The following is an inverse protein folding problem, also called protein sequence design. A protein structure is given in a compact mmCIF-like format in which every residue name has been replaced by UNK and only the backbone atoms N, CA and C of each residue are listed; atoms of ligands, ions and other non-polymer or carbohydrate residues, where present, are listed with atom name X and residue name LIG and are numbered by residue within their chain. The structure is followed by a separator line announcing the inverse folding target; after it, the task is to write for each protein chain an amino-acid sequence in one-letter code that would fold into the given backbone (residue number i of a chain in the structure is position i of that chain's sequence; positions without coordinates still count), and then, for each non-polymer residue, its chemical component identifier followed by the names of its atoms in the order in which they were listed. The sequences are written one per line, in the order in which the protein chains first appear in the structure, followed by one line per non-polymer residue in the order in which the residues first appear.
data_IF_168973121752
#
_entry.id   IF_168973121752
#
_cell.length_a   1.000
_cell.length_b   1.000
_cell.length_c   1.000
_cell.angle_alpha   90.00
_cell.angle_beta   90.00
_cell.angle_gamma   90.00
#
_symmetry.space_group_name_H-M   'P 1'
#
loop_
_entity.id
_entity.type
_entity.pdbx_description
1 polymer ?
#
# COMPACT_ATOMS: atom_id res chain seq x y z
N UNK A 1 1.11 -17.98 9.82
CA UNK A 1 1.32 -17.16 9.82
C UNK A 1 -0.10 -16.98 9.89
N UNK A 2 -1.11 -16.28 11.08
CA UNK A 2 -2.63 -16.04 10.89
C UNK A 2 -2.26 -14.29 10.10
N UNK A 3 -3.26 -14.93 9.26
CA UNK A 3 -3.67 -13.41 7.90
C UNK A 3 -4.52 -12.46 8.48
N UNK A 4 -4.81 -11.61 8.29
CA UNK A 4 -5.87 -10.89 8.32
C UNK A 4 -6.56 -10.55 7.46
N UNK A 5 -7.69 -10.29 7.70
CA UNK A 5 -9.12 -10.42 6.68
C UNK A 5 -8.94 -9.58 5.44
N UNK A 6 -8.15 -8.49 5.40
CA UNK A 6 -7.54 -7.55 4.64
C UNK A 6 -6.60 -8.22 3.12
N UNK A 7 -5.17 -9.10 4.02
CA UNK A 7 -4.75 -9.69 2.51
C UNK A 7 -5.29 -10.95 2.56
N UNK A 8 -6.51 -11.92 3.10
CA UNK A 8 -7.09 -12.88 2.23
C UNK A 8 -8.30 -12.19 1.26
N UNK A 9 -8.90 -11.31 1.31
CA UNK A 9 -9.59 -10.77 0.25
C UNK A 9 -8.84 -10.41 -0.92
N UNK A 10 -7.71 -9.41 -0.40
CA UNK A 10 -6.50 -9.01 -1.28
C UNK A 10 -6.09 -10.47 -2.14
N UNK A 11 -5.56 -11.71 -1.25
CA UNK A 11 -5.08 -12.76 -2.27
C UNK A 11 -6.50 -13.51 -3.06
N UNK A 12 -7.69 -13.11 -2.74
CA UNK A 12 -8.67 -13.37 -3.51
C UNK A 12 -9.14 -12.67 -4.79
N UNK A 13 -8.64 -11.23 -4.72
CA UNK A 13 -9.14 -10.24 -5.84
C UNK A 13 -9.86 -9.47 -5.49
N UNK A 14 -10.11 -9.50 -3.98
CA UNK A 14 -11.00 -8.74 -3.39
C UNK A 14 -9.75 -7.53 -3.22
N UNK A 15 -9.79 -6.02 -3.14
CA UNK A 15 -9.16 -5.24 -3.39
C UNK A 15 -9.26 -3.36 -2.04
N UNK A 16 -10.14 -3.91 -1.03
CA UNK A 16 -10.14 -2.99 0.20
C UNK A 16 -9.06 -1.64 0.18
N UNK A 17 -9.58 -0.30 -0.24
CA UNK A 17 -9.25 0.79 0.47
C UNK A 17 -7.97 0.75 1.54
N UNK A 18 -6.68 1.07 1.36
CA UNK A 18 -5.99 0.89 2.58
C UNK A 18 -4.70 2.07 2.51
N UNK A 19 -5.20 2.86 2.69
CA UNK A 19 -3.95 3.81 2.69
C UNK A 19 -3.03 3.56 4.01
N UNK A 20 -2.95 3.24 5.03
CA UNK A 20 -2.15 3.11 6.17
C UNK A 20 -1.60 1.59 5.47
N UNK A 21 -1.46 0.57 4.76
CA UNK A 21 -0.96 -0.95 4.50
C UNK A 21 -1.50 -1.23 5.52
N UNK A 22 -2.54 -1.29 5.71
CA UNK A 22 -2.76 -2.60 7.07
C UNK A 22 -2.91 -1.80 8.54
N UNK A 23 -2.00 -0.58 8.84
CA UNK A 23 -1.79 -0.44 9.52
C UNK A 23 -2.76 0.01 10.58
N UNK A 24 -4.00 0.04 10.26
CA UNK A 24 -5.22 0.20 11.55
C UNK A 24 -5.86 1.75 11.35
N UNK A 25 -4.88 2.58 11.09
CA UNK A 25 -4.89 4.47 11.26
C UNK A 25 -5.60 5.01 10.11
N UNK A 26 -6.29 4.81 8.97
CA UNK A 26 -6.92 5.15 8.04
C UNK A 26 -8.14 5.00 7.87
N UNK A 27 -8.72 3.94 8.44
CA UNK A 27 -10.25 3.53 8.25
C UNK A 27 -10.79 3.02 7.05
N UNK A 28 -9.87 2.90 6.02
CA UNK A 28 -10.62 3.47 4.65
C UNK A 28 -11.04 1.44 4.53
N UNK A 29 -10.43 0.63 5.24
CA UNK A 29 -10.40 -0.94 4.89
C UNK A 29 -11.68 -2.01 5.43
N UNK A 30 -12.96 -0.47 5.89
CA UNK A 30 -13.97 -1.00 6.07
C UNK A 30 -14.63 -2.29 5.37
N UNK A 31 -15.38 -3.28 6.25
CA UNK A 31 -16.25 -4.04 5.55
C UNK A 31 -17.36 -4.71 7.26
N UNK A 32 -18.60 -5.38 6.74
CA UNK A 32 -18.81 -5.67 7.55
C UNK A 32 -19.12 -6.99 7.39
N UNK A 33 -18.83 -7.69 9.11
CA UNK A 33 -18.08 -9.31 9.19
C UNK A 33 -19.67 -9.93 10.16
N UNK A 34 -20.66 -10.74 9.70
CA UNK A 34 -21.43 -10.98 9.80
C UNK A 34 -21.53 -12.27 11.13
N UNK A 35 -20.50 -13.39 10.66
CA UNK A 35 -19.96 -14.21 11.44
C UNK A 35 -17.95 -13.99 11.73
N UNK A 36 -18.00 -14.70 12.25
CA UNK A 36 -16.24 -15.65 12.49
C UNK A 36 -15.25 -14.26 12.78
N UNK A 37 -16.18 -13.17 12.71
CA UNK A 37 -15.07 -11.54 13.31
C UNK A 37 -14.13 -11.83 14.76
N UNK A 38 -14.50 -12.43 15.71
CA UNK A 38 -14.53 -12.98 16.95
C UNK A 38 -14.60 -10.90 17.65
N UNK A 39 -14.31 -10.12 18.71
CA UNK A 39 -14.44 -8.88 18.75
C UNK A 39 -13.96 -7.85 18.62
N UNK A 40 -14.14 -6.76 18.92
CA UNK A 40 -13.69 -5.85 18.06
C UNK A 40 -12.32 -5.22 18.74
N UNK A 41 -11.38 -4.76 17.98
CA UNK A 41 -9.95 -4.32 19.10
C UNK A 41 -10.32 -2.99 19.52
N UNK A 42 -9.39 -2.75 20.25
CA UNK A 42 -9.08 -1.47 21.01
C UNK A 42 -8.51 -0.38 19.52
N UNK A 43 -7.69 -0.79 18.74
CA UNK A 43 -7.49 0.10 17.30
C UNK A 43 -8.67 0.27 16.55
N UNK A 44 -9.13 -0.60 16.44
CA UNK A 44 -10.83 -0.29 16.06
C UNK A 44 -12.12 0.27 16.09
N UNK A 45 -11.93 0.41 17.98
CA UNK A 45 -12.95 1.58 18.51
C UNK A 45 -13.02 2.71 18.37
N UNK A 46 -12.04 3.32 18.11
CA UNK A 46 -11.74 4.75 17.78
C UNK A 46 -12.31 5.05 16.63
N UNK A 47 -12.78 3.92 15.26
CA UNK A 47 -13.10 4.13 14.17
C UNK A 47 -14.04 4.36 13.78
N UNK A 48 -15.64 3.46 14.85
CA UNK A 48 -16.59 3.28 14.62
C UNK A 48 -17.71 4.00 15.38
N UNK A 49 -18.91 4.35 15.21
CA UNK A 49 -19.72 4.54 15.95
C UNK A 49 -20.15 3.31 16.99
N UNK A 50 -21.02 3.16 18.18
CA UNK A 50 -21.72 1.92 18.86
C UNK A 50 -22.75 1.51 17.69
N UNK A 51 -23.18 2.42 17.01
CA UNK A 51 -23.84 1.43 15.40
C UNK A 51 -23.31 0.60 14.83
N UNK A 52 -22.15 1.43 14.43
CA UNK A 52 -21.51 0.70 13.44
C UNK A 52 -21.40 -0.84 14.01
N UNK A 53 -20.51 -0.61 15.26
CA UNK A 53 -20.13 -1.55 16.17
C UNK A 53 -21.10 -2.46 16.16
N UNK A 54 -22.36 -2.32 16.39
CA UNK A 54 -23.51 -3.10 16.59
C UNK A 54 -23.68 -3.82 14.95
N UNK A 55 -23.66 -3.07 14.34
CA UNK A 55 -23.70 -3.80 12.68
C UNK A 55 -22.82 -4.27 12.21
N UNK A 56 -21.68 -4.98 13.18
CA UNK A 56 -20.45 -5.84 12.73
C UNK A 56 -19.45 -4.97 12.05
N UNK A 57 -19.77 -3.93 11.73
CA UNK A 57 -18.30 -3.26 10.54
C UNK A 57 -17.55 -3.18 11.88
N UNK A 58 -16.29 -3.62 10.99
CA UNK A 58 -14.04 -4.10 11.49
C UNK A 58 -14.19 -3.33 10.20
N UNK A 59 -12.09 -3.22 10.72
CA UNK A 59 -11.83 -3.03 9.70
C UNK A 59 -11.11 -4.55 9.51
N UNK A 60 -10.64 -4.73 8.21
CA UNK A 60 -10.35 -5.66 7.21
C UNK A 60 -9.11 -6.05 7.78
N UNK A 61 -8.33 -4.77 8.16
CA UNK A 61 -6.56 -5.19 8.29
C UNK A 61 -6.80 -5.34 9.58
N UNK A 62 -7.59 -5.46 10.58
CA UNK A 62 -7.14 -5.70 12.34
C UNK A 62 -8.01 -6.82 12.84
N UNK A 63 -8.94 -7.61 11.43
CA UNK A 63 -9.27 -8.78 11.76
C UNK A 63 -8.56 -10.15 10.94
N UNK A 64 -8.33 -10.78 12.54
CA UNK A 64 -7.47 -12.08 11.81
C UNK A 64 -8.66 -13.19 11.38
N UNK A 65 -7.90 -13.69 10.30
CA UNK A 65 -8.84 -14.72 10.00
C UNK A 65 -8.30 -15.95 10.53
N UNK A 66 -9.04 -16.77 11.45
CA UNK A 66 -8.94 -17.73 12.60
C UNK A 66 -9.95 -18.54 11.95
N UNK A 67 -11.01 -19.02 11.58
CA UNK A 67 -12.14 -19.90 11.53
C UNK A 67 -12.54 -19.19 9.83
N UNK A 68 -13.79 -19.98 9.27
CA UNK A 68 -14.68 -19.50 8.37
C UNK A 68 -15.22 -18.00 9.03
N UNK A 69 -15.35 -17.27 8.18
CA UNK A 69 -15.81 -15.53 8.03
C UNK A 69 -16.92 -15.64 7.16
N UNK A 70 -17.85 -14.70 7.09
CA UNK A 70 -18.94 -14.44 6.54
C UNK A 70 -18.66 -12.73 6.30
N UNK A 71 -17.87 -12.16 5.03
CA UNK A 71 -17.80 -11.00 5.00
C UNK A 71 -18.51 -10.04 4.41
N UNK A 72 -18.91 -9.36 4.75
CA UNK A 72 -19.60 -8.18 3.72
C UNK A 72 -18.74 -7.07 2.86
N UNK A 73 -18.32 -7.04 1.80
CA UNK A 73 -17.73 -5.83 1.58
C UNK A 73 -18.37 -4.73 0.71
N UNK A 74 -17.90 -3.51 0.27
CA UNK A 74 -18.18 -2.61 -0.35
C UNK A 74 -18.57 -2.69 -1.60
N UNK A 75 -19.24 -2.50 -2.92
CA UNK A 75 -19.83 -2.73 -3.90
C UNK A 75 -18.83 -2.25 -5.22
N UNK A 76 -17.80 -1.19 -4.57
CA UNK A 76 -16.81 -0.50 -5.52
C UNK A 76 -15.59 -1.68 -5.06
N UNK A 77 -15.24 -2.38 -4.62
CA UNK A 77 -14.41 -3.03 -4.31
C UNK A 77 -14.58 -4.02 -5.63
N UNK A 78 -15.49 -4.36 -6.38
CA UNK A 78 -16.17 -5.37 -7.37
C UNK A 78 -15.09 -4.14 -8.50
N UNK A 79 -14.90 -3.42 -8.79
CA UNK A 79 -14.69 -2.73 -9.85
C UNK A 79 -13.42 -1.71 -10.46
N UNK A 80 -12.05 -2.70 -8.58
CA UNK A 80 -10.69 -2.38 -8.98
C UNK A 80 -10.18 -3.38 -9.77
N UNK A 81 -9.52 -2.47 -10.87
CA UNK A 81 -8.47 -3.20 -12.14
C UNK A 81 -7.31 -3.07 -11.43
N UNK A 82 -6.27 -3.89 -11.31
CA UNK A 82 -4.70 -4.30 -11.48
C UNK A 82 -4.01 -4.46 -12.46
N UNK A 83 -2.93 -3.72 -13.04
CA UNK A 83 -1.87 -3.64 -13.81
C UNK A 83 -0.70 -4.01 -13.24
N UNK A 84 -0.19 -4.36 -14.16
CA UNK A 84 1.15 -4.69 -14.30
C UNK A 84 2.25 -3.74 -15.21
N UNK A 85 2.70 -3.18 -14.14
CA UNK A 85 3.32 -2.05 -15.02
C UNK A 85 4.74 -1.47 -15.08
N UNK A 86 5.63 -1.06 -16.22
CA UNK A 86 7.09 -1.24 -16.39
C UNK A 86 7.42 -0.20 -15.66
N UNK A 87 8.50 -0.03 -15.07
CA UNK A 87 9.40 1.09 -14.46
C UNK A 87 10.30 1.66 -15.54
N UNK A 88 9.61 2.90 -16.05
CA UNK A 88 9.97 3.19 -17.22
C UNK A 88 11.38 4.36 -16.59
N UNK A 89 11.08 5.39 -15.55
CA UNK A 89 12.12 5.84 -15.06
C UNK A 89 12.03 6.33 -13.15
N UNK A 90 13.41 5.99 -12.73
CA UNK A 90 12.85 5.87 -10.89
C UNK A 90 14.28 7.04 -10.14
N UNK A 91 14.05 8.11 -10.72
CA UNK A 91 15.72 9.54 -9.97
C UNK A 91 15.17 9.66 -8.95
N UNK A 92 16.70 9.92 -8.35
CA UNK A 92 15.96 10.79 -7.01
C UNK A 92 15.61 12.31 -7.18
N UNK A 93 14.82 12.93 -6.75
CA UNK A 93 14.42 13.98 -7.01
C UNK A 93 14.52 14.85 -6.14
N UNK A 94 15.73 14.44 -4.75
CA UNK A 94 15.52 14.77 -3.37
C UNK A 94 17.01 13.66 -2.66
N UNK A 95 17.34 13.79 -1.52
CA UNK A 95 18.66 12.73 -1.47
C UNK A 95 18.03 11.34 -1.04
N UNK A 96 16.75 11.60 -0.62
CA UNK A 96 16.02 10.56 0.21
C UNK A 96 14.93 10.39 -0.38
N UNK A 97 14.24 10.60 -1.48
CA UNK A 97 12.86 10.91 -2.33
C UNK A 97 13.55 10.69 -3.68
N UNK A 98 12.64 9.67 -4.45
CA UNK A 98 12.71 8.82 -5.57
C UNK A 98 11.43 9.45 -6.50
N UNK A 99 11.55 9.52 -7.93
CA UNK A 99 10.01 9.95 -8.41
C UNK A 99 10.49 8.18 -9.31
N UNK A 100 9.22 7.66 -9.12
CA UNK A 100 9.12 6.54 -9.76
C UNK A 100 8.01 6.67 -10.56
N UNK A 101 8.10 6.39 -12.26
CA UNK A 101 7.52 6.55 -13.01
C UNK A 101 6.84 5.08 -13.91
N UNK A 102 5.93 4.63 -13.53
CA UNK A 102 5.21 3.17 -14.22
C UNK A 102 5.04 3.79 -15.23
N UNK A 103 5.06 2.82 -16.65
CA UNK A 103 4.10 3.14 -17.68
C UNK A 103 3.14 2.03 -17.26
N UNK A 104 1.96 2.10 -17.59
CA UNK A 104 0.59 1.48 -17.49
C UNK A 104 0.93 0.93 -19.14
N UNK A 105 -0.01 -1.17 -19.36
CA UNK A 105 -0.10 -1.64 -20.29
C UNK A 105 -0.54 -0.47 -21.27
N UNK A 106 0.17 -0.71 -22.58
CA UNK A 106 -1.01 -0.43 -24.13
C UNK A 106 -2.15 -0.29 -24.26
N UNK A 107 -2.76 0.76 -24.50
CA UNK A 107 -4.13 1.33 -24.15
C UNK A 107 -5.05 1.81 -23.06
N UNK A 108 -3.70 1.00 -21.56
CA UNK A 108 -4.89 1.57 -20.10
C UNK A 108 -4.35 3.20 -20.29
N UNK A 109 -5.37 3.01 -18.92
CA UNK A 109 -5.20 4.71 -18.61
C UNK A 109 -5.79 4.55 -17.33
N UNK A 110 -5.55 5.24 -16.20
CA UNK A 110 -5.76 5.42 -14.53
C UNK A 110 -6.96 6.70 -14.61
N UNK A 111 -7.88 6.75 -14.66
CA UNK A 111 -9.08 8.32 -14.25
C UNK A 111 -8.91 8.49 -13.01
N UNK A 112 -8.57 9.45 -12.93
CA UNK A 112 -8.20 10.29 -11.35
C UNK A 112 -8.65 11.74 -11.45
N UNK A 113 -8.46 12.21 -10.76
CA UNK A 113 -8.44 13.55 -10.07
C UNK A 113 -7.15 13.82 -9.26
N UNK A 114 -6.85 15.04 -9.29
CA UNK A 114 -5.90 15.70 -8.10
C UNK A 114 -5.73 14.96 -6.99
N UNK A 115 -4.89 14.93 -6.49
CA UNK A 115 -5.22 13.98 -4.55
C UNK A 115 -5.49 12.35 -4.87
N UNK A 116 -5.57 12.01 -6.02
CA UNK A 116 -6.49 10.58 -5.95
C UNK A 116 -5.03 9.61 -5.99
N UNK A 117 -4.95 8.40 -5.55
CA UNK A 117 -4.33 7.67 -4.89
C UNK A 117 -4.73 6.45 -5.55
N UNK A 118 -3.74 5.22 -5.85
CA UNK A 118 -3.59 4.13 -6.11
C UNK A 118 -2.46 3.14 -4.99
N UNK A 119 -3.03 1.83 -5.22
CA UNK A 119 -2.18 0.68 -4.15
C UNK A 119 -1.19 0.22 -5.11
N UNK A 120 0.09 0.15 -4.74
CA UNK A 120 1.11 -0.25 -5.16
C UNK A 120 1.77 -1.56 -4.19
N UNK A 121 1.83 -2.58 -5.42
CA UNK A 121 1.88 -3.75 -4.36
C UNK A 121 3.44 -4.06 -4.92
N UNK A 122 4.72 -4.36 -4.14
CA UNK A 122 5.69 -4.72 -3.94
C UNK A 122 6.25 -6.18 -4.15
N UNK A 123 6.25 -6.96 -4.82
CA UNK A 123 6.75 -8.28 -4.67
C UNK A 123 7.85 -8.36 -3.79
N UNK A 124 8.06 -10.14 -3.30
CA UNK A 124 8.94 -10.22 -2.65
C UNK A 124 10.26 -9.97 -2.70
N UNK A 125 11.04 -9.43 -2.16
CA UNK A 125 12.38 -8.94 -2.40
C UNK A 125 13.62 -8.95 -1.41
N UNK A 126 15.09 -9.35 -1.78
CA UNK A 126 16.21 -8.79 -1.04
C UNK A 126 16.97 -8.19 -2.11
N UNK A 127 17.10 -6.36 -1.84
CA UNK A 127 18.17 -5.88 -2.15
C UNK A 127 18.91 -5.23 -0.86
N UNK A 128 20.41 -4.84 -0.88
CA UNK A 128 21.29 -4.12 -0.70
C UNK A 128 20.89 -2.67 -0.99
N UNK A 129 20.72 -1.38 -0.36
CA UNK A 129 20.69 -0.21 -0.86
C UNK A 129 22.55 0.22 -1.42
N UNK A 130 23.42 -0.77 -1.70
CA UNK A 130 24.24 -0.34 -2.17
C UNK A 130 23.97 -0.61 -3.82
N UNK A 131 23.15 -0.85 -4.14
CA UNK A 131 22.95 -1.01 -5.51
C UNK A 131 22.02 -0.36 -6.10
N UNK A 132 21.96 0.64 -5.67
CA UNK A 132 20.45 1.74 -5.81
C UNK A 132 21.73 2.57 -6.96
N UNK A 133 20.91 2.85 -7.53
CA UNK A 133 21.28 4.01 -8.42
C UNK A 133 20.84 5.23 -7.99
N UNK A 134 22.21 6.33 -7.64
CA UNK A 134 21.89 7.30 -6.77
C UNK A 134 22.27 8.40 -7.23
N UNK A 135 21.92 9.27 -8.15
CA UNK A 135 23.06 10.63 -8.62
C UNK A 135 23.87 11.31 -7.78
N UNK A 136 24.95 11.81 -8.27
CA UNK A 136 26.45 12.35 -7.43
C UNK A 136 26.15 13.49 -6.38
N UNK A 137 25.00 14.22 -6.57
CA UNK A 137 24.87 15.07 -5.96
C UNK A 137 24.03 14.40 -4.69
N UNK A 138 23.87 13.50 -4.50
CA UNK A 138 23.14 13.24 -3.65
C UNK A 138 23.81 11.91 -2.26
N UNK A 139 25.02 11.10 -3.08
CA UNK A 139 26.08 10.49 -2.42
C UNK A 139 26.52 10.88 -1.05
N UNK A 140 27.05 11.86 -0.98
CA UNK A 140 27.27 12.55 -0.38
C UNK A 140 26.90 12.34 1.62
N UNK A 141 25.78 12.43 1.18
CA UNK A 141 24.41 12.24 2.28
C UNK A 141 23.99 10.86 2.46
N UNK A 142 23.98 9.89 1.40
CA UNK A 142 23.73 8.68 1.93
C UNK A 142 24.89 8.19 2.39
N UNK A 143 26.52 8.05 2.07
CA UNK A 143 27.49 8.01 2.81
C UNK A 143 27.58 8.50 4.56
N UNK A 144 27.11 9.72 4.87
CA UNK A 144 27.21 10.43 5.75
C UNK A 144 26.14 9.70 6.57
N UNK A 145 24.94 9.27 6.17
CA UNK A 145 23.99 8.81 7.33
C UNK A 145 24.39 7.47 7.11
N UNK A 146 24.74 6.52 6.35
CA UNK A 146 25.32 5.01 6.00
C UNK A 146 24.29 4.37 5.69
N UNK A 147 23.48 5.26 4.71
CA UNK A 147 22.19 4.66 3.89
C UNK A 147 22.58 3.16 2.75
N UNK A 148 24.30 3.09 2.65
CA UNK A 148 24.69 1.93 1.59
C UNK A 148 24.62 0.98 2.16
N UNK A 149 25.15 0.74 3.80
CA UNK A 149 25.34 -0.18 4.44
C UNK A 149 23.46 -1.60 4.27
N UNK A 150 22.15 -0.41 4.39
CA UNK A 150 20.88 -1.56 4.55
C UNK A 150 20.82 -2.31 3.60
N UNK A 151 20.19 -2.96 3.84
CA UNK A 151 19.28 -4.29 3.20
C UNK A 151 17.90 -3.92 3.40
N UNK A 152 16.96 -4.43 2.30
CA UNK A 152 15.33 -4.79 2.52
C UNK A 152 15.46 -6.07 1.74
N UNK A 153 14.88 -6.69 2.77
CA UNK A 153 14.08 -8.16 2.83
C UNK A 153 13.07 -8.06 2.90
N UNK A 154 12.09 -8.51 2.23
CA UNK A 154 10.42 -8.70 1.75
C UNK A 154 9.87 -10.37 1.40
N UNK A 155 9.67 -11.02 2.39
CA UNK A 155 9.43 -12.08 2.24
C UNK A 155 8.05 -12.73 1.86
N UNK A 156 7.13 -11.47 1.58
CA UNK A 156 4.93 -11.62 1.29
C UNK A 156 5.25 -10.63 0.97
N UNK A 157 4.21 -10.02 -0.68
CA UNK A 157 3.85 -9.22 -1.28
C UNK A 157 3.33 -7.90 -0.52
N UNK A 158 3.93 -6.75 -0.29
CA UNK A 158 3.68 -5.75 0.66
C UNK A 158 3.00 -4.67 -0.31
N UNK A 159 1.69 -3.90 -0.20
CA UNK A 159 0.70 -3.07 -0.55
C UNK A 159 0.82 -1.87 0.10
N UNK A 160 1.17 -0.65 -0.61
CA UNK A 160 0.79 0.14 0.11
C UNK A 160 0.33 1.58 -0.77
N UNK A 161 -0.75 2.47 -0.11
CA UNK A 161 -1.04 3.62 -0.82
C UNK A 161 -0.12 4.76 -1.56
N UNK A 162 -0.04 5.15 -2.50
CA UNK A 162 0.52 6.60 -2.94
C UNK A 162 -0.27 7.18 -4.15
N UNK A 163 -0.13 8.54 -3.47
CA UNK A 163 -0.86 9.64 -4.26
C UNK A 163 -0.12 9.76 -5.22
N UNK A 164 -0.60 9.83 -6.22
CA UNK A 164 -0.39 10.72 -7.49
C UNK A 164 0.26 11.16 -8.01
N UNK A 165 1.68 11.96 -8.36
CA UNK A 165 2.29 13.07 -8.72
C UNK A 165 2.23 13.69 -10.34
N UNK A 166 1.89 12.72 -11.11
CA UNK A 166 1.22 13.01 -12.16
C UNK A 166 0.03 14.11 -12.00
N UNK A 167 -0.46 14.75 -13.20
CA UNK A 167 -1.32 15.23 -13.72
C UNK A 167 -2.19 14.13 -14.25
N UNK A 168 -3.72 14.66 -14.27
CA UNK A 168 -5.05 13.47 -14.78
C UNK A 168 -4.17 13.82 -16.43
N UNK A 169 -3.77 14.26 -16.97
CA UNK A 169 -4.24 14.87 -18.50
C UNK A 169 -2.67 13.46 -19.32
N UNK A 170 -1.33 13.49 -18.46
CA UNK A 170 -0.55 12.63 -18.26
C UNK A 170 -1.20 11.64 -18.39
N UNK A 171 -1.31 10.67 -19.87
CA UNK A 171 -2.13 9.69 -20.25
C UNK A 171 -0.80 8.03 -20.05
N UNK A 172 -1.56 6.88 -20.25
CA UNK A 172 -0.59 6.03 -20.41
C UNK A 172 0.20 5.62 -19.17
N UNK A 173 0.53 6.68 -17.91
CA UNK A 173 2.13 6.42 -16.59
C UNK A 173 0.91 6.78 -15.52
N UNK A 174 1.56 6.62 -14.49
CA UNK A 174 1.56 7.15 -13.26
C UNK A 174 2.56 7.23 -12.53
N UNK A 175 2.76 8.53 -12.36
CA UNK A 175 4.23 9.09 -11.30
C UNK A 175 4.22 8.83 -9.67
N UNK A 176 5.13 8.69 -8.69
CA UNK A 176 4.66 8.65 -7.55
C UNK A 176 5.85 9.44 -6.60
N UNK A 177 5.72 9.82 -5.91
CA UNK A 177 7.43 10.54 -5.11
C UNK A 177 7.18 9.63 -4.11
N UNK A 178 8.43 8.76 -3.60
CA UNK A 178 8.05 7.50 -3.30
C UNK A 178 9.53 8.19 -2.11
N UNK A 179 9.47 8.46 -0.74
CA UNK A 179 10.45 8.09 0.43
C UNK A 179 11.51 6.55 0.35
N UNK A 180 12.60 6.69 0.40
CA UNK A 180 13.48 5.90 0.68
C UNK A 180 13.16 5.03 1.95
N UNK A 181 13.08 4.16 2.31
CA UNK A 181 12.57 3.65 3.51
C UNK A 181 13.86 3.52 4.16
N UNK A 182 13.90 3.84 5.84
CA UNK A 182 15.00 3.37 6.64
C UNK A 182 14.47 2.65 7.74
N UNK A 183 15.51 1.72 8.27
CA UNK A 183 15.07 0.70 9.51
C UNK A 183 14.76 2.00 10.59
N UNK A 184 14.35 2.04 11.68
CA UNK A 184 13.78 2.56 12.66
C UNK A 184 15.49 2.13 13.75
N UNK A 185 15.32 3.56 14.05
CA UNK A 185 17.19 4.02 15.17
C UNK A 185 16.66 3.04 16.10
N UNK A 186 17.84 2.25 16.46
CA UNK A 186 17.83 0.82 17.35
C UNK A 186 17.82 1.72 18.68
#
# INVERSE_FOLDING_TARGET
CIRDSLQTLSSAGLFLPSACGGGGSCAQCKCIINDGGGSMLPTEEAHFTRREASEGWRLSCQTPVKQDMKVQVPEEVFGVKRWECTVESNPNVATFIKELTLKLPDGEDVAFRAGGYVQLECPPHHIKYSDFDIEDEYKGDWEHFNFFQHESIVTEPVIRAYSMANYPEEKGIVKFNIRIATPPPR
#
